data_IF_249428369338
#
_entry.id   IF_249428369338
#
_cell.length_a   1.000
_cell.length_b   1.000
_cell.length_c   1.000
_cell.angle_alpha   90.00
_cell.angle_beta   90.00
_cell.angle_gamma   90.00
#
_symmetry.space_group_name_H-M   'P 1'
#
loop_
_entity.id
_entity.type
_entity.pdbx_description
1 polymer ?
#
# COMPACT_ATOMS: atom_id res chain seq x y z
N UNK A 1 -9.45 -2.15 -9.65
CA UNK A 1 -8.72 -0.55 -9.74
C UNK A 1 -8.81 0.67 -10.60
N UNK A 2 -9.68 -0.11 -11.61
CA UNK A 2 -10.01 0.84 -12.87
C UNK A 2 -11.05 1.70 -12.62
N UNK A 3 -11.93 1.88 -11.10
CA UNK A 3 -12.87 3.06 -11.17
C UNK A 3 -12.66 4.11 -10.59
N UNK A 4 -10.97 3.82 -9.98
CA UNK A 4 -10.34 5.43 -9.18
C UNK A 4 -10.06 6.84 -10.64
N UNK A 5 -9.88 6.36 -11.99
CA UNK A 5 -10.46 7.31 -13.15
C UNK A 5 -11.69 7.28 -13.73
N UNK A 6 -12.38 6.73 -13.54
CA UNK A 6 -14.05 7.23 -13.67
C UNK A 6 -14.59 8.57 -13.15
N UNK A 7 -13.89 8.62 -11.68
CA UNK A 7 -14.75 9.57 -11.12
C UNK A 7 -14.53 11.31 -11.36
N UNK A 8 -13.17 11.63 -12.14
CA UNK A 8 -13.19 12.75 -12.41
C UNK A 8 -11.61 12.97 -13.71
N UNK A 9 -12.03 12.65 -14.79
CA UNK A 9 -10.78 12.54 -15.76
C UNK A 9 -10.32 13.39 -16.01
N UNK A 10 -10.11 14.92 -15.34
CA UNK A 10 -9.82 15.83 -15.55
C UNK A 10 -8.50 16.52 -13.72
N UNK A 11 -9.20 15.58 -12.46
CA UNK A 11 -8.38 15.72 -11.57
C UNK A 11 -7.66 14.11 -10.97
N UNK A 12 -6.54 14.24 -11.38
CA UNK A 12 -5.31 13.22 -11.48
C UNK A 12 -5.06 13.35 -9.89
N UNK A 13 -4.92 12.55 -9.02
CA UNK A 13 -4.72 12.87 -7.80
C UNK A 13 -3.09 13.07 -7.76
N UNK A 14 -2.43 14.18 -6.74
CA UNK A 14 -1.18 14.14 -6.57
C UNK A 14 -0.66 13.24 -5.86
N UNK A 15 -1.29 12.51 -5.03
CA UNK A 15 -0.50 11.60 -4.00
C UNK A 15 -1.47 10.49 -3.50
N UNK A 16 -1.40 8.51 -3.72
CA UNK A 16 -1.55 8.02 -3.89
C UNK A 16 -1.28 7.58 -2.59
N UNK A 17 -2.14 6.96 -1.40
CA UNK A 17 -1.71 5.99 -0.02
C UNK A 17 -2.71 4.69 -0.44
N UNK A 18 -1.65 3.61 -0.02
CA UNK A 18 -2.31 2.38 -0.04
C UNK A 18 -1.82 1.86 0.86
N UNK A 19 -2.95 1.13 1.75
CA UNK A 19 -2.80 0.80 2.89
C UNK A 19 -3.73 -1.38 2.22
N UNK A 20 -2.98 -1.90 1.97
CA UNK A 20 -3.55 -3.13 1.53
C UNK A 20 -3.79 -3.97 3.12
N UNK A 21 -4.58 -4.81 3.31
CA UNK A 21 -4.92 -6.24 4.19
C UNK A 21 -3.67 -6.98 4.13
N UNK A 22 -2.51 -6.60 4.55
CA UNK A 22 -1.16 -7.90 4.81
C UNK A 22 -1.31 -8.83 5.81
N UNK A 23 -0.75 -10.03 5.39
CA UNK A 23 -0.50 -11.48 6.07
C UNK A 23 -0.25 -10.34 7.69
N UNK A 24 -1.07 -11.32 8.78
CA UNK A 24 -0.20 -11.25 9.95
C UNK A 24 1.43 -11.92 9.92
N UNK A 25 1.85 -11.29 10.67
CA UNK A 25 3.17 -12.00 11.48
C UNK A 25 3.18 -13.01 11.67
N UNK A 26 3.80 -14.16 11.38
CA UNK A 26 4.63 -15.25 11.83
C UNK A 26 5.37 -14.77 13.23
N UNK A 27 4.56 -15.27 14.16
CA UNK A 27 5.78 -14.90 15.66
C UNK A 27 4.78 -14.19 16.59
N UNK A 28 3.71 -13.73 16.47
CA UNK A 28 3.12 -12.63 17.44
C UNK A 28 2.05 -14.07 18.50
N UNK A 29 2.54 -14.15 19.65
CA UNK A 29 1.46 -14.97 20.47
C UNK A 29 -0.01 -14.48 21.05
N UNK A 30 -0.38 -13.09 20.59
CA UNK A 30 -1.63 -12.11 21.48
C UNK A 30 -2.29 -12.45 19.48
N UNK A 31 -3.64 -12.35 20.10
CA UNK A 31 -4.79 -12.26 19.04
C UNK A 31 -4.41 -10.36 18.98
N UNK A 32 -4.78 -10.22 17.19
CA UNK A 32 -5.32 -8.82 16.95
C UNK A 32 -7.04 -8.96 18.08
N UNK A 33 -7.27 -7.47 17.86
CA UNK A 33 -8.70 -6.85 18.43
C UNK A 33 -9.55 -7.46 17.50
N UNK A 34 -10.88 -8.06 17.83
CA UNK A 34 -12.24 -8.71 17.37
C UNK A 34 -12.59 -8.03 15.94
N UNK A 35 -12.57 -6.26 15.92
CA UNK A 35 -12.43 -5.81 14.67
C UNK A 35 -11.66 -5.88 13.74
N UNK A 36 -10.15 -6.50 13.73
CA UNK A 36 -9.84 -6.66 12.78
C UNK A 36 -9.75 -8.03 12.36
N UNK A 37 -9.55 -8.94 13.48
CA UNK A 37 -10.37 -10.00 12.89
C UNK A 37 -11.29 -10.38 12.10
N UNK A 38 -12.12 -9.80 12.41
CA UNK A 38 -13.76 -9.66 11.55
C UNK A 38 -13.82 -9.07 10.39
N UNK A 39 -12.87 -7.80 10.18
CA UNK A 39 -12.18 -7.31 8.66
C UNK A 39 -11.23 -8.54 7.88
N UNK A 40 -10.62 -8.99 8.69
CA UNK A 40 -9.71 -9.99 7.56
C UNK A 40 -11.25 -11.32 7.01
N UNK A 41 -11.77 -11.65 7.55
CA UNK A 41 -12.23 -12.88 7.12
C UNK A 41 -13.36 -12.54 6.46
N UNK A 42 -13.92 -11.07 6.32
CA UNK A 42 -14.59 -10.37 5.32
C UNK A 42 -13.79 -10.05 4.13
N UNK A 43 -12.73 -9.25 3.94
CA UNK A 43 -11.99 -9.04 2.91
C UNK A 43 -11.36 -10.01 2.74
N UNK A 44 -10.65 -10.97 2.92
CA UNK A 44 -9.63 -11.97 2.42
C UNK A 44 -8.05 -11.56 2.98
N UNK A 45 -7.78 -12.20 2.19
CA UNK A 45 -5.87 -11.49 2.40
C UNK A 45 -5.78 -11.18 1.10
N UNK A 46 -5.66 -10.49 1.35
CA UNK A 46 -4.44 -9.80 -0.73
C UNK A 46 -3.26 -10.63 -1.16
N UNK A 47 -3.20 -11.45 -2.06
CA UNK A 47 -1.82 -11.84 -2.40
C UNK A 47 -0.68 -11.09 -2.52
N UNK A 48 0.13 -11.32 -2.58
CA UNK A 48 1.30 -10.69 -3.69
C UNK A 48 1.69 -9.37 -4.61
N UNK A 49 0.91 -10.86 -5.58
CA UNK A 49 0.57 -10.10 -6.91
C UNK A 49 -0.80 -9.19 -7.47
N UNK A 50 -1.58 -9.10 -6.42
CA UNK A 50 -2.44 -7.74 -5.92
C UNK A 50 -1.77 -6.36 -5.66
N UNK A 51 -0.88 -6.71 -4.33
CA UNK A 51 -0.12 -6.08 -4.08
C UNK A 51 0.42 -5.27 -5.44
N UNK A 52 1.27 -5.93 -6.02
CA UNK A 52 1.93 -5.74 -6.83
C UNK A 52 1.31 -5.10 -7.73
N UNK A 53 0.05 -5.48 -8.61
CA UNK A 53 -0.77 -4.96 -9.31
C UNK A 53 -1.38 -3.84 -8.99
N UNK A 54 -1.69 -3.61 -8.27
CA UNK A 54 -2.39 -2.36 -7.41
C UNK A 54 -0.90 -1.32 -6.42
N UNK A 55 -0.07 -1.34 -6.58
CA UNK A 55 1.37 -0.23 -6.66
C UNK A 55 1.59 0.14 -8.70
N UNK A 56 1.35 -0.34 -9.05
CA UNK A 56 1.86 -0.34 -10.62
C UNK A 56 0.52 0.38 -11.06
N UNK A 57 -0.16 -0.05 -10.70
CA UNK A 57 -1.86 1.20 -11.24
C UNK A 57 -2.04 2.45 -10.48
N UNK A 58 -1.39 2.45 -9.25
CA UNK A 58 -1.39 3.94 -8.29
C UNK A 58 -0.35 4.78 -8.91
N UNK A 59 0.82 4.02 -9.20
CA UNK A 59 2.08 4.52 -10.24
C UNK A 59 1.73 5.13 -11.26
N UNK A 60 0.68 4.77 -11.91
CA UNK A 60 0.32 5.26 -13.31
C UNK A 60 -0.55 6.40 -13.23
N UNK A 61 -1.36 6.49 -12.43
CA UNK A 61 -2.13 6.91 -12.15
C UNK A 61 -2.05 8.43 -11.13
N UNK A 62 -0.88 8.77 -9.95
CA UNK A 62 -0.45 9.57 -9.34
C UNK A 62 0.09 10.41 -9.95
N UNK A 63 0.34 11.91 -9.83
CA UNK A 63 0.78 13.03 -10.49
C UNK A 63 2.59 12.93 -9.82
N UNK A 64 2.44 12.58 -8.24
CA UNK A 64 3.75 12.92 -7.61
C UNK A 64 4.37 11.50 -6.97
N UNK A 65 3.79 11.01 -6.51
CA UNK A 65 3.84 9.86 -5.04
C UNK A 65 2.75 9.20 -5.26
N UNK A 66 3.68 7.96 -4.75
CA UNK A 66 2.63 6.72 -4.51
C UNK A 66 3.31 6.76 -2.86
N UNK A 67 2.46 6.30 -1.50
CA UNK A 67 3.07 5.95 -0.47
C UNK A 67 2.71 4.81 -0.08
N UNK A 68 3.12 3.42 -0.12
CA UNK A 68 2.25 2.03 0.34
C UNK A 68 3.18 1.88 1.74
N UNK A 69 1.92 1.82 2.60
CA UNK A 69 2.12 1.35 4.38
C UNK A 69 2.46 -0.16 3.98
N UNK A 70 3.80 -0.63 4.57
CA UNK A 70 3.63 -1.96 4.76
C UNK A 70 4.72 -2.04 6.04
N UNK A 71 4.49 -3.87 6.32
CA UNK A 71 4.92 -4.33 7.64
C UNK A 71 6.43 -4.38 7.59
N UNK A 72 6.98 -3.59 8.55
CA UNK A 72 8.64 -2.64 9.08
C UNK A 72 9.11 -3.96 8.11
N UNK A 73 9.18 -5.41 8.44
CA UNK A 73 10.28 -6.80 8.24
C UNK A 73 9.83 -7.30 6.98
N UNK A 74 8.94 -6.17 5.90
CA UNK A 74 8.71 -7.08 4.80
C UNK A 74 9.73 -6.44 3.59
N UNK A 75 10.36 -7.27 3.07
CA UNK A 75 11.46 -6.95 1.78
C UNK A 75 11.37 -5.82 1.65
N UNK A 76 12.84 -4.95 1.27
CA UNK A 76 12.88 -3.81 0.82
C UNK A 76 12.55 -3.88 -0.98
N UNK A 77 11.19 -3.06 -1.28
CA UNK A 77 11.38 -2.70 -2.91
C UNK A 77 12.71 -1.99 -3.31
N UNK A 78 13.62 -1.99 -3.71
CA UNK A 78 14.37 -1.53 -4.67
C UNK A 78 14.00 -0.29 -5.45
N UNK A 79 12.92 -0.38 -6.30
CA UNK A 79 12.24 0.67 -7.00
C UNK A 79 11.20 2.04 -5.87
N UNK A 80 11.50 1.77 -4.47
CA UNK A 80 10.85 2.71 -3.73
C UNK A 80 12.14 4.05 -3.69
N UNK A 81 11.61 5.20 -3.94
CA UNK A 81 12.49 6.43 -3.49
C UNK A 81 12.93 6.65 -2.56
N UNK A 82 12.51 6.55 -1.21
CA UNK A 82 13.24 6.41 0.11
C UNK A 82 11.40 5.47 0.96
N UNK A 83 12.42 5.35 2.28
CA UNK A 83 11.22 4.59 2.99
C UNK A 83 11.18 5.42 4.31
N UNK A 84 9.78 5.43 5.05
CA UNK A 84 10.09 6.32 6.07
C UNK A 84 9.27 5.40 7.47
N UNK A 85 9.91 5.62 8.89
CA UNK A 85 9.36 4.48 9.42
C UNK A 85 8.06 4.80 10.05
N UNK A 86 7.03 3.91 10.28
CA UNK A 86 6.33 4.36 10.80
C UNK A 86 5.80 3.65 12.38
N UNK A 87 6.84 3.53 13.15
CA UNK A 87 7.78 3.10 14.33
C UNK A 87 7.56 1.09 14.29
N UNK A 88 7.35 0.69 15.54
CA UNK A 88 8.59 -0.95 15.28
C UNK A 88 7.41 -1.64 14.12
N UNK A 89 6.40 -1.54 13.96
CA UNK A 89 5.83 -2.61 12.97
C UNK A 89 5.38 -2.21 12.19
N UNK A 90 5.31 -0.72 11.27
CA UNK A 90 5.40 -0.20 10.10
C UNK A 90 6.24 0.12 9.34
N UNK A 91 6.13 0.33 7.91
CA UNK A 91 7.24 1.41 7.28
C UNK A 91 6.31 1.68 5.85
N UNK A 92 6.75 3.11 5.44
CA UNK A 92 5.82 3.84 4.60
C UNK A 92 6.88 3.88 3.51
N UNK A 93 7.16 2.89 2.25
CA UNK A 93 7.66 2.84 0.87
C UNK A 93 6.86 4.01 0.10
N UNK A 94 7.84 5.20 -0.23
CA UNK A 94 7.74 6.27 -1.18
C UNK A 94 7.98 6.05 -2.82
N UNK A 95 7.06 6.67 -3.89
CA UNK A 95 7.58 5.90 -4.84
C UNK A 95 6.87 7.40 -5.82
N UNK A 96 8.32 8.21 -6.03
CA UNK A 96 8.44 9.01 -7.02
C UNK A 96 7.65 8.86 -8.19
N UNK A 97 6.29 9.43 -8.66
CA UNK A 97 6.07 9.61 -10.49
C UNK A 97 7.92 10.18 -11.17
N UNK A 98 8.19 9.50 -12.21
CA UNK A 98 9.22 9.83 -12.98
C UNK A 98 8.51 10.49 -14.08
N UNK A 99 7.48 11.32 -14.39
CA UNK A 99 6.80 12.33 -14.96
C UNK A 99 6.87 13.61 -14.16
N UNK A 100 7.24 13.59 -13.00
CA UNK A 100 7.33 14.85 -11.64
C UNK A 100 8.61 15.39 -12.18
N UNK A 101 9.05 16.45 -13.15
CA UNK A 101 9.77 17.82 -12.97
C UNK A 101 9.90 18.25 -11.91
#
# INVERSE_FOLDING_TARGET
FDRLLEYHPTMRPNIIFLDPMHEEKYGKSALPKFKIQLARKLVGRGNEEDHTQLLQTARTVATQRVVFKKPSNAPTDPSASFSVSGGRAVRYDVYKNSNST
#
